data_IF_061370414010
#
_entry.id   IF_061370414010
#
_cell.length_a   1.000
_cell.length_b   1.000
_cell.length_c   1.000
_cell.angle_alpha   90.00
_cell.angle_beta   90.00
_cell.angle_gamma   90.00
#
_symmetry.space_group_name_H-M   'P 1'
#
loop_
_entity.id
_entity.type
_entity.pdbx_description
1 polymer ?
#
# COMPACT_ATOMS: atom_id res chain seq x y z
N UNK A 1 -0.13 -3.54 20.68
CA UNK A 1 0.75 -3.19 19.93
C UNK A 1 1.17 -2.85 18.59
N UNK A 2 0.10 -1.78 18.05
CA UNK A 2 0.51 -1.49 16.50
C UNK A 2 1.64 -1.38 16.04
N UNK A 3 1.97 -2.59 14.94
CA UNK A 3 3.16 -2.34 14.27
C UNK A 3 2.85 -1.50 13.37
N UNK A 4 2.98 -0.16 13.25
CA UNK A 4 2.99 0.55 12.46
C UNK A 4 4.16 0.67 11.42
N UNK A 5 3.65 0.42 9.98
CA UNK A 5 4.44 -0.16 8.38
C UNK A 5 5.60 1.43 8.75
N UNK A 6 6.63 1.18 8.64
CA UNK A 6 7.78 2.06 8.79
C UNK A 6 8.60 2.19 7.71
N UNK A 7 8.76 3.60 7.07
CA UNK A 7 10.20 3.45 5.90
C UNK A 7 11.22 2.85 6.34
N UNK A 8 11.89 2.34 5.44
CA UNK A 8 13.34 1.27 5.79
C UNK A 8 14.42 2.20 6.08
N UNK A 9 14.13 3.69 4.86
CA UNK A 9 15.55 4.59 5.37
C UNK A 9 15.68 5.49 6.42
N UNK A 10 14.41 5.95 6.70
CA UNK A 10 13.97 7.27 7.67
C UNK A 10 13.35 6.65 8.90
N UNK A 11 13.12 5.22 8.86
CA UNK A 11 12.45 5.11 10.55
C UNK A 11 11.22 5.71 10.43
N UNK A 12 10.37 6.89 10.11
CA UNK A 12 9.33 7.71 10.12
C UNK A 12 8.13 6.39 9.51
N UNK A 13 6.95 6.61 10.06
CA UNK A 13 5.89 6.28 9.68
C UNK A 13 5.68 6.28 8.42
N UNK A 14 4.56 5.39 7.60
CA UNK A 14 4.51 5.65 6.26
C UNK A 14 2.94 5.50 6.19
N UNK A 15 2.90 6.93 5.24
CA UNK A 15 1.35 7.61 5.44
C UNK A 15 0.34 6.50 4.49
N UNK A 16 -0.76 6.50 4.83
CA UNK A 16 -1.55 5.31 3.90
C UNK A 16 -2.80 5.92 2.67
N UNK A 17 -2.79 5.88 1.69
CA UNK A 17 -4.01 5.60 1.17
C UNK A 17 -4.78 5.01 0.68
N UNK A 18 -6.01 5.09 0.13
CA UNK A 18 -6.96 3.67 -0.14
C UNK A 18 -7.64 4.71 -1.06
N UNK A 19 -7.45 3.69 -2.50
CA UNK A 19 -7.90 4.05 -3.54
C UNK A 19 -8.08 2.80 -4.42
N UNK A 20 -8.84 3.20 -5.87
CA UNK A 20 -9.78 2.84 -6.56
C UNK A 20 -8.83 2.96 -8.15
N UNK A 21 -8.05 1.25 -8.05
CA UNK A 21 -7.43 1.03 -9.24
C UNK A 21 -8.14 1.03 -10.83
N UNK A 22 -7.73 2.06 -11.48
CA UNK A 22 -8.00 2.73 -12.97
C UNK A 22 -8.80 1.66 -13.49
N UNK A 23 -7.73 0.99 -13.57
CA UNK A 23 -7.65 -0.50 -14.73
C UNK A 23 -8.59 -1.67 -14.26
N UNK A 24 -8.80 -2.13 -12.71
CA UNK A 24 -9.37 -3.19 -12.64
C UNK A 24 -10.41 -2.97 -11.73
N UNK A 25 -10.34 -2.05 -11.47
CA UNK A 25 -11.45 -1.40 -10.31
C UNK A 25 -11.44 -1.65 -9.00
N UNK A 26 -10.06 -2.70 -8.90
CA UNK A 26 -9.65 -3.33 -7.88
C UNK A 26 -9.50 -2.09 -6.33
N UNK A 27 -9.53 -2.01 -4.90
CA UNK A 27 -9.18 -1.21 -4.04
C UNK A 27 -8.08 -1.79 -3.56
N UNK A 28 -7.07 -0.87 -3.84
CA UNK A 28 -6.08 -0.55 -4.06
C UNK A 28 -5.12 0.33 -2.43
N UNK A 29 -4.43 0.06 -1.74
CA UNK A 29 -4.06 0.64 -0.73
C UNK A 29 -2.61 1.06 -1.14
N UNK A 30 -2.15 2.45 -0.97
CA UNK A 30 -1.00 2.62 -1.06
C UNK A 30 -0.29 3.13 0.32
N UNK A 31 1.19 3.07 0.29
CA UNK A 31 1.89 3.53 1.04
C UNK A 31 3.18 3.86 1.30
N UNK A 32 3.23 4.77 1.72
CA UNK A 32 4.42 6.58 1.02
C UNK A 32 5.47 6.67 2.20
N UNK A 33 6.28 6.76 2.14
CA UNK A 33 7.03 8.29 2.97
C UNK A 33 6.54 9.71 2.27
N UNK A 34 5.97 10.46 3.59
CA UNK A 34 5.93 11.89 3.65
C UNK A 34 7.27 12.57 4.46
N UNK A 35 8.17 11.78 4.66
CA UNK A 35 9.79 12.37 5.46
C UNK A 35 10.18 13.08 4.58
N UNK A 36 11.49 13.43 5.38
CA UNK A 36 12.24 14.96 5.00
C UNK A 36 12.71 14.62 3.50
N UNK A 37 12.75 13.35 3.21
CA UNK A 37 13.24 13.48 1.60
C UNK A 37 11.77 12.65 0.84
N UNK A 38 11.37 13.87 0.15
CA UNK A 38 10.11 13.17 -0.48
C UNK A 38 10.30 11.78 -1.31
N UNK A 39 9.50 11.10 -1.30
CA UNK A 39 9.15 9.63 -1.90
C UNK A 39 10.05 8.53 -2.40
N UNK A 40 10.85 8.51 -0.94
CA UNK A 40 12.46 7.33 -0.76
C UNK A 40 11.51 5.66 -1.32
N UNK A 41 11.13 6.07 -0.50
CA UNK A 41 9.97 4.42 -0.46
C UNK A 41 8.14 4.91 -0.46
N UNK A 42 8.14 4.08 -1.74
CA UNK A 42 6.07 3.64 -1.55
C UNK A 42 5.90 2.23 -2.37
N UNK A 43 5.07 1.84 -1.65
CA UNK A 43 4.29 0.58 -2.28
C UNK A 43 2.62 0.62 -2.69
N UNK A 44 2.26 -0.33 -3.15
CA UNK A 44 0.73 -0.64 -3.37
C UNK A 44 0.16 -1.97 -3.15
N UNK A 45 -0.56 -2.20 -2.38
CA UNK A 45 -1.02 -3.30 -2.12
C UNK A 45 -2.17 -3.58 -3.24
N UNK A 46 -2.63 -3.88 -3.99
CA UNK A 46 -3.60 -4.73 -4.81
C UNK A 46 -4.40 -5.81 -4.15
N UNK A 47 -5.27 -5.40 -3.73
CA UNK A 47 -6.22 -6.37 -2.55
C UNK A 47 -7.08 -7.49 -3.02
N UNK A 48 -7.50 -7.37 -4.54
CA UNK A 48 -8.25 -8.60 -5.14
C UNK A 48 -9.64 -8.18 -4.83
N UNK A 49 -9.74 -7.52 -4.01
CA UNK A 49 -11.43 -7.08 -3.99
C UNK A 49 -12.05 -5.36 -4.45
N UNK A 50 -12.75 -5.52 -5.09
CA UNK A 50 -13.42 -4.38 -5.42
C UNK A 50 -14.76 -4.07 -4.38
N UNK A 51 -15.60 -2.50 -4.78
CA UNK A 51 -16.14 -1.99 -3.63
C UNK A 51 -17.80 -3.01 -4.02
N UNK A 52 -18.16 -3.66 -5.06
CA UNK A 52 -19.14 -4.78 -5.09
C UNK A 52 -18.59 -5.68 -4.55
N UNK A 53 -17.73 -6.45 -4.50
CA UNK A 53 -17.20 -7.33 -3.38
C UNK A 53 -17.71 -7.16 -1.62
N UNK A 54 -17.61 -6.05 -1.26
CA UNK A 54 -17.92 -5.41 -0.16
C UNK A 54 -19.10 -5.61 -0.01
N UNK A 55 -20.00 -5.03 -0.88
CA UNK A 55 -21.56 -4.48 -0.61
C UNK A 55 -22.32 -5.98 -0.79
N UNK A 56 -21.61 -7.15 -1.63
CA UNK A 56 -22.52 -8.23 -2.35
C UNK A 56 -22.23 -9.67 -1.06
N UNK A 57 -21.11 -9.58 -1.24
CA UNK A 57 -20.57 -10.80 -0.32
C UNK A 57 -20.36 -10.57 1.19
N UNK A 58 -19.57 -9.95 1.57
CA UNK A 58 -19.56 -9.37 3.23
C UNK A 58 -20.67 -8.95 3.72
N UNK A 59 -21.59 -8.23 3.49
CA UNK A 59 -23.13 -7.67 3.94
C UNK A 59 -23.55 -9.20 3.95
N UNK A 60 -23.88 -10.20 3.90
CA UNK A 60 -24.13 -11.26 3.50
C UNK A 60 -23.36 -12.35 4.06
N UNK A 61 -22.20 -11.64 5.38
CA UNK A 61 -21.48 -12.37 5.90
C UNK A 61 -20.75 -13.61 5.09
N UNK A 62 -20.85 -13.62 4.40
CA UNK A 62 -19.93 -14.78 3.14
C UNK A 62 -18.64 -14.70 3.39
N UNK A 63 -17.85 -16.00 3.93
CA UNK A 63 -16.32 -15.92 3.86
C UNK A 63 -15.86 -15.75 2.45
N UNK A 64 -14.53 -14.77 1.98
CA UNK A 64 -13.79 -15.34 0.80
C UNK A 64 -12.87 -14.83 0.52
N UNK A 65 -11.95 -15.62 0.10
CA UNK A 65 -10.70 -15.40 -0.48
C UNK A 65 -10.16 -15.02 -1.69
N UNK A 66 -9.23 -13.82 -1.58
CA UNK A 66 -8.69 -13.26 -2.63
C UNK A 66 -6.95 -13.00 -2.69
N UNK A 67 -6.15 -13.42 -3.73
CA UNK A 67 -5.15 -12.99 -3.61
C UNK A 67 -4.75 -11.62 -3.50
N UNK A 68 -3.82 -11.63 -2.64
CA UNK A 68 -3.17 -10.23 -2.30
C UNK A 68 -1.94 -9.94 -3.27
N UNK A 69 -1.90 -8.82 -4.09
CA UNK A 69 -0.14 -8.65 -4.78
C UNK A 69 0.55 -7.08 -3.94
N UNK A 70 1.26 -7.15 -3.86
CA UNK A 70 2.20 -6.51 -2.85
C UNK A 70 3.39 -5.75 -4.35
N UNK A 71 3.39 -4.64 -4.84
CA UNK A 71 4.35 -4.23 -5.21
C UNK A 71 4.86 -3.04 -5.26
N UNK A 72 6.45 -2.96 -4.91
CA UNK A 72 7.38 -1.76 -4.59
C UNK A 72 7.15 -0.76 -6.08
N UNK A 73 6.90 0.57 -5.63
CA UNK A 73 6.93 1.80 -6.49
C UNK A 73 7.63 2.96 -7.02
N UNK A 74 8.44 3.07 -5.44
CA UNK A 74 9.93 3.80 -5.54
C UNK A 74 10.51 3.04 -4.14
N UNK A 75 11.68 2.89 -4.57
CA UNK A 75 12.96 2.49 -3.76
C UNK A 75 13.82 3.46 -3.89
N UNK A 76 14.18 4.42 -3.47
CA UNK A 76 16.05 5.12 -3.87
C UNK A 76 16.46 4.70 -2.70
N UNK A 77 17.67 4.05 -2.65
CA UNK A 77 18.99 4.08 -1.95
C UNK A 77 19.68 5.33 -2.44
N UNK A 78 19.65 6.02 -1.30
CA UNK A 78 21.19 6.96 -1.48
C UNK A 78 21.87 6.76 -2.27
N UNK A 79 22.34 7.82 -3.66
CA UNK A 79 23.71 7.14 -4.73
C UNK A 79 24.42 8.10 -4.07
N UNK A 80 24.13 8.73 -3.05
CA UNK A 80 25.95 9.41 -2.74
C UNK A 80 26.37 9.32 -0.79
N UNK A 81 26.44 8.32 -0.94
CA UNK A 81 27.20 7.81 0.56
C UNK A 81 29.08 7.02 -0.16
N UNK A 82 29.12 7.18 -1.16
CA UNK A 82 30.04 6.84 -2.04
C UNK A 82 31.47 7.32 -2.44
N UNK A 83 31.27 9.05 -2.39
CA UNK A 83 32.07 9.93 -2.90
C UNK A 83 32.91 9.79 -2.10
#
# INVERSE_FOLDING_TARGET
>A
MSREALCPFCGEELSVSVEKDKKTGEIKICLFCEGFADDEFAFEILTGLTNDDLLDELYDRKTMKKEMKIKVIACKPDEDLFE
#
